data_IF_929331960853
#
_entry.id   IF_929331960853
#
_cell.length_a   1.000
_cell.length_b   1.000
_cell.length_c   1.000
_cell.angle_alpha   90.00
_cell.angle_beta   90.00
_cell.angle_gamma   90.00
#
_symmetry.space_group_name_H-M   'P 1'
#
loop_
_entity.id
_entity.type
_entity.pdbx_description
1 polymer ?
#
# COMPACT_ATOMS: atom_id res chain seq x y z
N UNK A 1 -21.20 19.28 -14.83
CA UNK A 1 -20.29 18.93 -13.32
C UNK A 1 -20.59 18.62 -12.10
N UNK A 2 -20.40 17.85 -12.02
CA UNK A 2 -20.37 17.38 -10.13
C UNK A 2 -20.11 18.45 -9.38
N UNK A 3 -21.44 18.93 -8.43
CA UNK A 3 -21.34 20.02 -7.42
C UNK A 3 -20.96 19.67 -6.74
N UNK A 4 -19.76 19.22 -6.21
CA UNK A 4 -19.03 18.43 -4.87
C UNK A 4 -19.38 19.56 -3.80
N UNK A 5 -20.34 19.16 -3.06
CA UNK A 5 -20.13 20.16 -1.46
C UNK A 5 -19.08 19.20 -0.92
N UNK A 6 -18.17 20.04 -0.48
CA UNK A 6 -17.20 19.60 0.51
C UNK A 6 -17.61 20.37 1.78
N UNK A 7 -18.89 20.76 2.04
CA UNK A 7 -18.77 20.98 3.24
C UNK A 7 -19.46 19.49 3.80
N UNK A 8 -20.00 19.01 3.54
CA UNK A 8 -20.66 17.48 3.55
C UNK A 8 -19.38 16.10 3.85
N UNK A 9 -18.49 16.93 4.03
CA UNK A 9 -17.10 15.94 3.93
C UNK A 9 -16.56 15.95 5.68
N UNK A 10 -16.85 14.90 6.24
CA UNK A 10 -16.62 14.60 8.02
C UNK A 10 -14.77 15.15 8.33
N UNK A 11 -14.36 15.92 9.31
CA UNK A 11 -13.32 15.99 9.42
C UNK A 11 -12.33 14.73 9.64
N UNK A 12 -13.28 13.35 9.95
CA UNK A 12 -12.77 12.07 9.60
C UNK A 12 -12.19 11.64 8.43
N UNK A 13 -12.88 12.07 7.38
CA UNK A 13 -12.65 11.59 5.90
C UNK A 13 -11.41 12.57 5.48
N UNK A 14 -11.50 14.05 5.66
CA UNK A 14 -10.46 14.79 5.63
C UNK A 14 -8.98 14.57 6.09
N UNK A 15 -9.40 13.99 7.45
CA UNK A 15 -8.28 13.57 8.17
C UNK A 15 -7.15 12.11 7.56
N UNK A 16 -8.15 10.93 6.94
CA UNK A 16 -8.10 9.54 6.32
C UNK A 16 -7.41 10.31 5.31
N UNK A 17 -7.63 11.11 4.31
CA UNK A 17 -7.18 11.26 3.05
C UNK A 17 -5.71 12.19 3.22
N UNK A 18 -6.03 13.34 4.37
CA UNK A 18 -4.42 13.70 4.59
C UNK A 18 -3.12 12.18 5.38
N UNK A 19 -4.06 11.18 5.64
CA UNK A 19 -2.83 10.48 6.17
C UNK A 19 -2.74 9.57 5.32
N UNK A 20 -3.60 9.04 4.46
CA UNK A 20 -3.26 7.95 3.02
C UNK A 20 -2.70 8.93 2.26
N UNK A 21 -2.47 10.33 1.91
CA UNK A 21 -1.47 11.33 1.52
C UNK A 21 -0.04 10.85 1.99
N UNK A 22 -0.13 10.93 3.35
CA UNK A 22 1.24 11.13 3.55
C UNK A 22 1.90 9.48 3.73
N UNK A 23 1.12 8.87 4.29
CA UNK A 23 0.90 7.40 3.35
C UNK A 23 1.94 6.84 2.15
N UNK A 24 1.45 7.47 1.26
CA UNK A 24 1.95 7.10 -0.13
C UNK A 24 2.63 7.89 -0.44
N UNK A 25 2.54 9.43 -0.44
CA UNK A 25 4.13 10.14 -0.88
C UNK A 25 5.10 9.71 -0.01
N UNK A 26 5.52 9.61 1.24
CA UNK A 26 6.46 9.50 2.14
C UNK A 26 7.19 8.57 1.61
N UNK A 27 6.50 7.65 1.99
CA UNK A 27 7.52 5.97 1.44
C UNK A 27 8.12 6.32 -0.03
N UNK A 28 7.26 7.03 -0.94
CA UNK A 28 8.24 7.28 -2.67
C UNK A 28 9.32 8.33 -2.77
N UNK A 29 9.05 9.51 -1.40
CA UNK A 29 10.59 10.52 -1.20
C UNK A 29 11.49 9.54 -1.07
N UNK A 30 11.31 8.78 -0.05
CA UNK A 30 12.36 8.33 0.62
C UNK A 30 12.78 7.13 -0.07
N UNK A 31 12.15 6.54 -1.04
CA UNK A 31 12.61 5.45 -2.35
C UNK A 31 13.66 6.37 -2.87
N UNK A 32 13.08 7.69 -3.54
CA UNK A 32 13.72 8.34 -4.56
C UNK A 32 15.09 8.99 -3.94
N UNK A 33 15.24 9.29 -2.78
CA UNK A 33 16.25 9.86 -1.46
C UNK A 33 17.01 8.98 -1.98
N UNK A 34 16.91 7.47 -1.54
CA UNK A 34 17.87 6.95 -0.86
C UNK A 34 18.81 6.11 -2.54
N UNK A 35 17.60 5.45 -3.37
CA UNK A 35 18.12 5.19 -5.22
C UNK A 35 18.85 6.05 -5.97
N UNK A 36 18.64 7.32 -5.83
CA UNK A 36 18.90 7.89 -6.83
C UNK A 36 18.59 9.74 -6.04
N UNK A 37 19.26 9.74 -5.25
CA UNK A 37 19.67 11.37 -4.85
C UNK A 37 19.64 12.68 -5.50
N UNK A 38 20.07 12.49 -6.74
CA UNK A 38 19.66 13.31 -8.27
C UNK A 38 18.84 13.94 -8.61
N UNK A 39 18.30 12.13 -8.89
CA UNK A 39 17.12 12.26 -9.28
C UNK A 39 15.59 13.39 -8.37
N UNK A 40 16.23 12.87 -6.92
CA UNK A 40 15.11 13.48 -5.90
C UNK A 40 15.71 15.34 -5.89
N UNK A 41 16.95 15.62 -5.89
CA UNK A 41 17.53 17.22 -5.87
C UNK A 41 17.24 17.84 -7.13
N UNK A 42 17.05 17.11 -8.29
CA UNK A 42 16.66 18.03 -9.00
C UNK A 42 14.86 18.28 -10.51
N UNK A 43 14.23 17.31 -9.46
CA UNK A 43 13.14 17.20 -10.09
C UNK A 43 12.08 18.05 -8.66
N UNK A 44 11.19 18.60 -9.69
CA UNK A 44 10.19 19.51 -8.76
C UNK A 44 9.17 19.05 -7.99
N UNK A 45 8.77 19.66 -6.93
CA UNK A 45 8.16 18.71 -6.00
C UNK A 45 7.01 18.26 -6.32
N UNK A 46 6.03 19.05 -7.61
CA UNK A 46 5.17 18.33 -8.03
C UNK A 46 5.53 17.32 -8.68
N UNK A 47 6.29 17.11 -9.10
CA UNK A 47 6.96 15.81 -10.39
C UNK A 47 7.33 14.76 -9.27
N UNK A 48 7.78 14.99 -8.30
CA UNK A 48 8.24 13.74 -7.25
C UNK A 48 7.14 13.20 -6.51
N UNK A 49 6.18 14.58 -6.15
CA UNK A 49 4.94 13.51 -5.31
C UNK A 49 3.71 12.84 -7.01
N UNK A 50 4.26 13.14 -7.65
CA UNK A 50 3.37 12.07 -8.79
C UNK A 50 4.50 11.01 -8.93
N UNK A 51 5.45 11.13 -9.10
CA UNK A 51 6.30 9.90 -9.28
C UNK A 51 6.18 8.85 -7.93
N UNK A 52 6.31 9.65 -6.66
CA UNK A 52 6.29 8.66 -5.09
C UNK A 52 4.94 8.10 -5.58
N UNK A 53 3.63 8.70 -5.82
CA UNK A 53 2.16 7.90 -6.09
C UNK A 53 2.13 7.01 -7.36
N UNK A 54 3.33 7.35 -8.33
CA UNK A 54 3.29 6.28 -9.32
C UNK A 54 3.94 4.43 -8.65
N UNK A 55 5.05 5.06 -7.71
CA UNK A 55 5.46 3.47 -7.06
C UNK A 55 4.75 3.20 -6.23
N UNK A 56 4.11 4.03 -5.04
CA UNK A 56 3.00 3.35 -4.28
C UNK A 56 1.73 2.89 -4.13
N UNK A 57 1.07 3.71 -4.86
CA UNK A 57 0.08 3.71 -5.19
C UNK A 57 -0.34 2.67 -6.11
N UNK A 58 0.20 1.67 -6.79
CA UNK A 58 0.07 -0.16 -7.26
C UNK A 58 -0.25 -1.07 -6.16
N UNK A 59 1.20 -0.52 -5.45
CA UNK A 59 0.93 -1.61 -3.92
C UNK A 59 -0.18 -1.58 -2.87
N UNK A 60 -0.49 -0.43 -3.11
CA UNK A 60 -1.68 0.23 -2.50
C UNK A 60 -2.76 -0.48 -3.13
N UNK A 61 -2.97 -0.18 -4.09
CA UNK A 61 -4.16 -0.89 -4.80
C UNK A 61 -4.26 -2.10 -4.96
N UNK A 62 -3.38 -2.91 -5.44
CA UNK A 62 -3.45 -4.12 -5.67
C UNK A 62 -3.76 -4.89 -3.80
N UNK A 63 -3.11 -4.71 -2.81
CA UNK A 63 -3.31 -5.20 -1.28
C UNK A 63 -4.28 -4.98 -0.99
N UNK A 64 -5.06 -3.56 -0.85
CA UNK A 64 -6.79 -3.68 -0.78
C UNK A 64 -7.07 -4.22 -1.37
N UNK A 65 -7.54 -4.24 -2.89
CA UNK A 65 -8.05 -5.18 -3.27
C UNK A 65 -8.04 -6.40 -2.93
N UNK A 66 -6.99 -7.14 -2.93
CA UNK A 66 -6.47 -9.07 -2.45
C UNK A 66 -7.60 -8.84 -0.92
N UNK A 67 -7.56 -7.98 0.11
CA UNK A 67 -8.22 -7.70 1.06
C UNK A 67 -10.00 -7.74 1.30
N UNK A 68 -10.10 -6.65 -0.27
CA UNK A 68 -11.23 -6.67 -0.26
C UNK A 68 -12.03 -8.01 -1.00
N UNK A 69 -11.24 -8.94 -1.51
CA UNK A 69 -11.85 -10.24 -2.61
C UNK A 69 -12.01 -11.17 -1.14
N UNK A 70 -10.91 -10.84 -0.15
CA UNK A 70 -11.06 -11.85 0.92
C UNK A 70 -12.07 -11.95 1.95
N UNK A 71 -12.08 -10.64 2.42
CA UNK A 71 -13.29 -10.06 3.38
C UNK A 71 -14.64 -10.71 3.14
N UNK A 72 -15.39 -10.42 1.52
CA UNK A 72 -16.10 -10.53 0.82
C UNK A 72 -16.51 -11.99 0.54
N UNK A 73 -15.46 -12.87 0.96
CA UNK A 73 -15.32 -14.40 0.55
C UNK A 73 -15.95 -14.94 1.65
N UNK A 74 -15.15 -14.65 3.31
CA UNK A 74 -15.41 -14.90 4.40
C UNK A 74 -16.30 -14.88 5.43
N UNK A 75 -17.05 -13.57 5.12
CA UNK A 75 -17.71 -13.41 5.80
C UNK A 75 -19.32 -12.88 5.14
N UNK A 76 -20.62 -13.50 5.67
CA UNK A 76 -21.73 -13.15 4.75
C UNK A 76 -22.22 -11.86 5.09
N UNK A 77 -21.71 -11.23 6.24
CA UNK A 77 -21.88 -9.14 6.31
C UNK A 77 -20.71 -8.09 5.70
N UNK A 78 -21.35 -7.79 4.87
CA UNK A 78 -20.47 -6.86 4.12
C UNK A 78 -20.73 -5.15 5.29
N UNK A 79 -19.66 -5.21 5.78
CA UNK A 79 -19.75 -4.12 6.92
C UNK A 79 -19.67 -2.37 5.79
N UNK A 80 -20.54 -1.68 6.46
CA UNK A 80 -20.37 -0.68 5.54
C UNK A 80 -19.25 0.20 5.30
N UNK A 81 -17.82 0.23 5.98
CA UNK A 81 -17.11 0.95 6.06
C UNK A 81 -15.69 -0.72 5.75
N UNK A 82 -16.13 -1.53 4.87
CA UNK A 82 -15.01 -2.63 4.20
C UNK A 82 -14.42 -1.93 3.51
N UNK A 83 -14.19 -0.92 2.48
CA UNK A 83 -14.00 -0.31 1.53
C UNK A 83 -12.18 0.45 2.38
N UNK A 84 -12.78 1.06 3.29
CA UNK A 84 -11.75 2.25 4.07
C UNK A 84 -10.88 0.59 5.29
N UNK A 85 -11.75 -0.26 5.74
CA UNK A 85 -10.60 -1.12 6.30
C UNK A 85 -9.84 -1.56 5.76
N UNK A 86 -10.22 -2.19 4.09
CA UNK A 86 -9.38 -3.49 3.28
C UNK A 86 -8.54 -1.83 2.61
N UNK A 87 -8.52 -0.39 2.17
CA UNK A 87 -7.86 0.16 2.13
C UNK A 87 -6.62 0.59 3.24
N UNK A 88 -7.01 0.40 4.45
CA UNK A 88 -6.21 0.60 5.67
C UNK A 88 -4.88 0.02 5.84
N UNK A 89 -5.82 -1.67 5.35
CA UNK A 89 -4.95 -2.58 5.79
C UNK A 89 -4.16 -2.76 4.17
N UNK A 90 -4.18 -2.39 3.44
CA UNK A 90 -3.46 -2.68 1.53
C UNK A 90 -2.02 -1.37 2.30
N UNK A 91 -2.71 -0.65 2.97
CA UNK A 91 -1.48 0.68 2.49
C UNK A 91 -0.62 0.37 3.67
N UNK A 92 -0.69 -0.67 4.75
CA UNK A 92 -0.30 -1.06 5.84
C UNK A 92 0.71 -1.84 5.22
N UNK A 93 0.56 -2.70 4.89
CA UNK A 93 1.10 -3.82 4.20
C UNK A 93 2.14 -3.13 2.95
N UNK A 94 1.52 -2.13 2.55
CA UNK A 94 2.71 -1.64 0.77
C UNK A 94 3.73 -0.72 1.62
N UNK A 95 3.33 0.11 2.95
CA UNK A 95 4.45 0.75 3.45
C UNK A 95 5.05 -0.26 4.13
N UNK A 96 4.86 -1.75 4.65
CA UNK A 96 5.74 -2.71 5.11
C UNK A 96 7.15 -3.31 4.12
N UNK A 97 6.11 -3.34 3.02
CA UNK A 97 6.77 -3.77 1.70
C UNK A 97 8.17 -2.79 1.30
N UNK A 98 7.75 -1.66 1.13
CA UNK A 98 8.66 -0.29 1.19
C UNK A 98 9.58 0.09 1.78
N UNK A 99 9.28 -0.24 3.39
CA UNK A 99 10.10 0.02 3.99
C UNK A 99 11.42 -1.05 4.51
N UNK A 100 10.62 -2.50 4.16
CA UNK A 100 11.70 -3.60 4.05
C UNK A 100 12.50 -3.14 2.88
N UNK A 101 11.79 -2.93 1.83
CA UNK A 101 13.14 -2.99 0.81
C UNK A 101 13.91 -1.78 0.63
N UNK A 102 13.88 -0.85 1.45
CA UNK A 102 14.41 0.45 1.84
C UNK A 102 15.70 0.33 2.52
N UNK A 103 15.33 -0.89 3.77
CA UNK A 103 16.30 -1.50 5.04
C UNK A 103 17.19 -2.03 4.15
N UNK A 104 16.82 -3.01 3.37
CA UNK A 104 17.64 -4.27 2.58
C UNK A 104 18.70 -3.42 1.87
N UNK A 105 18.50 -2.00 0.98
CA UNK A 105 19.12 -1.41 0.06
C UNK A 105 20.37 -1.09 1.08
N UNK A 106 20.12 -0.87 2.06
CA UNK A 106 21.23 0.40 3.15
C UNK A 106 22.12 -0.79 3.51
N UNK A 107 21.85 -2.05 2.70
CA UNK A 107 23.09 -2.92 3.56
C UNK A 107 23.82 -3.57 1.90
N UNK A 108 22.64 -3.48 1.39
CA UNK A 108 23.55 -3.83 0.19
C UNK A 108 23.53 -3.82 -1.96
N UNK A 109 23.47 -2.05 -1.54
CA UNK A 109 23.64 -0.98 -2.32
C UNK A 109 23.32 -1.83 -3.88
N UNK A 110 21.82 -2.38 -3.41
CA UNK A 110 20.95 -2.55 -5.06
C UNK A 110 20.55 -1.70 -6.08
N UNK A 111 20.66 -1.94 -7.47
CA UNK A 111 20.38 -1.24 -8.24
C UNK A 111 18.53 -0.97 -8.17
N UNK A 112 18.10 -0.17 -9.11
CA UNK A 112 16.61 0.32 -9.18
C UNK A 112 15.66 -0.66 -9.55
N UNK A 113 16.15 -1.55 -10.29
CA UNK A 113 16.21 -2.65 -10.93
C UNK A 113 15.72 -3.72 -9.78
N UNK A 114 16.62 -4.14 -9.34
CA UNK A 114 16.87 -5.22 -8.27
C UNK A 114 15.96 -5.04 -7.27
N UNK A 115 16.10 -3.61 -6.90
CA UNK A 115 14.64 -2.77 -5.82
C UNK A 115 13.26 -3.64 -6.48
N UNK A 116 12.86 -3.33 -7.87
CA UNK A 116 11.63 -3.27 -8.12
C UNK A 116 11.28 -4.62 -8.10
N UNK A 117 12.29 -5.82 -8.23
CA UNK A 117 12.26 -7.44 -8.10
C UNK A 117 11.86 -7.43 -6.62
N UNK A 118 13.15 -6.65 -6.28
CA UNK A 118 12.64 -7.18 -4.56
C UNK A 118 11.09 -7.12 -3.68
N UNK A 119 10.62 -5.72 -4.37
CA UNK A 119 9.10 -5.14 -3.87
C UNK A 119 8.19 -6.26 -4.40
N UNK A 120 8.69 -6.80 -5.79
CA UNK A 120 7.51 -7.53 -5.89
C UNK A 120 7.44 -9.19 -5.33
N UNK A 121 8.85 -9.49 -4.93
CA UNK A 121 9.39 -11.05 -4.48
C UNK A 121 8.18 -10.49 -3.20
N UNK A 122 8.44 -9.35 -2.34
CA UNK A 122 7.88 -9.28 -1.05
C UNK A 122 6.67 -8.90 -1.09
N UNK A 123 5.77 -8.69 -2.23
CA UNK A 123 4.57 -8.80 -2.52
C UNK A 123 4.43 -9.79 -2.62
N UNK A 124 4.98 -10.82 -3.19
CA UNK A 124 4.58 -12.32 -3.61
C UNK A 124 4.55 -13.08 -2.08
N UNK A 125 5.50 -12.66 -1.29
CA UNK A 125 5.84 -13.45 -0.33
C UNK A 125 4.37 -12.73 0.79
N UNK A 126 3.96 -11.63 1.07
CA UNK A 126 2.92 -11.55 1.10
C UNK A 126 1.52 -12.12 0.84
N UNK A 127 1.32 -12.10 -0.36
CA UNK A 127 0.43 -13.15 -0.69
C UNK A 127 -0.02 -14.58 -0.58
N UNK A 128 1.61 -14.98 0.07
CA UNK A 128 1.62 -16.70 0.30
C UNK A 128 1.30 -16.79 1.85
N UNK A 129 1.87 -15.65 2.37
CA UNK A 129 1.50 -15.73 3.89
C UNK A 129 0.11 -15.68 4.08
N UNK A 130 -0.82 -14.13 3.27
CA UNK A 130 -1.95 -13.66 3.58
C UNK A 130 -3.10 -15.43 3.29
N UNK A 131 -2.85 -16.19 2.05
CA UNK A 131 -3.08 -17.31 1.84
C UNK A 131 -2.71 -18.46 2.67
N UNK A 132 -1.75 -19.02 2.86
CA UNK A 132 -1.43 -19.75 3.91
C UNK A 132 -2.32 -19.61 5.38
N UNK A 133 -2.66 -18.33 5.87
CA UNK A 133 -3.21 -18.24 7.28
C UNK A 133 -4.65 -18.53 6.84
N UNK A 134 -5.51 -17.75 5.98
CA UNK A 134 -6.49 -18.17 5.28
C UNK A 134 -6.65 -19.65 5.06
N UNK A 135 -6.59 -20.72 4.19
CA UNK A 135 -6.17 -22.02 4.16
C UNK A 135 -6.44 -22.51 5.58
N UNK A 136 -5.48 -21.92 6.82
CA UNK A 136 -5.44 -23.06 8.19
C UNK A 136 -6.90 -22.35 8.53
N UNK A 137 -7.77 -21.19 8.03
CA UNK A 137 -8.67 -20.71 9.27
C UNK A 137 -9.81 -21.65 8.24
N UNK A 138 -10.17 -21.79 7.31
CA UNK A 138 -10.84 -22.76 6.35
C UNK A 138 -10.84 -24.35 6.80
N UNK A 139 -9.68 -24.65 7.03
CA UNK A 139 -9.76 -25.60 7.39
C UNK A 139 -10.48 -26.46 8.74
N UNK A 140 -9.91 -24.92 9.91
CA UNK A 140 -10.48 -25.33 11.01
C UNK A 140 -11.76 -25.19 11.03
N UNK A 141 -12.98 -24.24 10.23
CA UNK A 141 -14.18 -24.32 10.62
C UNK A 141 -14.86 -25.42 9.94
N UNK A 142 -14.06 -26.08 9.22
CA UNK A 142 -14.72 -27.56 8.56
C UNK A 142 -14.72 -28.68 8.91
N UNK A 143 -13.82 -28.24 10.23
CA UNK A 143 -13.63 -29.58 11.24
C UNK A 143 -14.52 -29.51 12.72
N UNK A 144 -15.31 -28.20 12.86
CA UNK A 144 -16.52 -28.41 13.96
C UNK A 144 -17.76 -28.39 13.31
#
# INVERSE_FOLDING_TARGET
MLNIDFSKISTEVWLTILLLLFATVIPGFLFFFIYDQYLFLNLDTTKLIFLSFAITSPLWVINSLIYLVLETKLHDEVPTDLLKICSMAGSTFAIFIIYCVIILNIFFDFSILENLYLVLFLQLLVFVFIWAIEHKQFKKASTD
#
